data_IF_313616282894
#
_entry.id   IF_313616282894
#
_cell.length_a   1.000
_cell.length_b   1.000
_cell.length_c   1.000
_cell.angle_alpha   90.00
_cell.angle_beta   90.00
_cell.angle_gamma   90.00
#
_symmetry.space_group_name_H-M   'P 1'
#
loop_
_entity.id
_entity.type
_entity.pdbx_description
1 polymer ?
#
# COMPACT_ATOMS: atom_id res chain seq x y z
N UNK A 1 11.66 9.11 35.77
CA UNK A 1 10.66 9.88 34.81
C UNK A 1 10.61 10.32 33.74
N UNK A 2 11.10 9.71 32.82
CA UNK A 2 11.61 10.68 31.35
C UNK A 2 10.28 10.59 30.53
N UNK A 3 10.49 11.48 29.63
CA UNK A 3 9.26 11.92 28.68
C UNK A 3 10.05 11.89 27.34
N UNK A 4 10.15 10.91 26.31
CA UNK A 4 10.31 11.33 25.24
C UNK A 4 8.78 11.40 24.02
N UNK A 5 9.62 12.45 22.93
CA UNK A 5 8.58 12.38 22.23
C UNK A 5 8.84 12.25 20.52
N UNK A 6 7.82 11.25 20.18
CA UNK A 6 7.57 10.10 19.04
C UNK A 6 6.84 11.33 17.67
N UNK A 7 7.23 10.57 16.73
CA UNK A 7 6.54 11.18 15.31
C UNK A 7 5.80 10.16 14.78
N UNK A 8 4.61 9.73 14.77
CA UNK A 8 3.80 9.24 14.03
C UNK A 8 3.13 9.68 13.05
N UNK A 9 2.81 9.73 11.91
CA UNK A 9 2.06 10.30 11.10
C UNK A 9 2.19 11.75 11.00
N UNK A 10 3.70 12.44 10.80
CA UNK A 10 3.69 13.94 11.14
C UNK A 10 3.14 14.41 12.49
N UNK A 11 2.57 14.13 13.09
CA UNK A 11 1.69 13.71 14.32
C UNK A 11 2.83 13.40 15.91
N UNK A 12 3.10 14.91 16.66
CA UNK A 12 3.86 14.30 17.97
C UNK A 12 2.73 13.51 18.66
N UNK A 13 3.69 12.66 19.79
CA UNK A 13 2.89 11.98 20.56
C UNK A 13 4.21 12.06 21.73
N UNK A 14 3.61 12.44 22.69
CA UNK A 14 4.45 12.52 24.09
C UNK A 14 4.75 11.52 24.97
N UNK A 15 5.32 10.51 25.04
CA UNK A 15 5.34 8.89 25.71
C UNK A 15 6.54 8.92 27.54
N UNK A 16 5.41 9.11 28.50
CA UNK A 16 6.21 8.07 29.54
C UNK A 16 7.27 7.64 30.09
N UNK A 17 8.25 7.20 30.18
CA UNK A 17 9.32 6.15 29.76
C UNK A 17 10.09 6.31 31.37
N UNK A 18 10.65 4.97 31.53
CA UNK A 18 12.03 4.92 32.44
C UNK A 18 13.03 5.39 31.60
N UNK A 19 13.58 6.38 32.66
CA UNK A 19 15.29 6.39 32.40
C UNK A 19 16.57 5.81 31.90
N UNK A 20 16.32 6.22 30.87
CA UNK A 20 17.63 5.42 30.14
C UNK A 20 16.72 4.67 28.78
N UNK A 21 15.20 4.78 28.62
CA UNK A 21 14.52 3.86 27.58
C UNK A 21 14.24 5.24 26.68
N UNK A 22 14.47 6.12 26.58
CA UNK A 22 14.20 7.35 25.16
C UNK A 22 14.53 6.43 23.80
N UNK A 23 15.99 6.16 23.67
CA UNK A 23 16.06 5.83 22.39
C UNK A 23 15.34 4.85 21.84
N UNK A 24 14.66 3.66 22.86
CA UNK A 24 13.88 1.79 22.62
C UNK A 24 12.22 2.47 22.01
N UNK A 25 12.05 4.02 22.95
CA UNK A 25 10.49 4.30 22.50
C UNK A 25 11.16 5.00 21.42
N UNK A 26 11.69 6.37 21.17
CA UNK A 26 11.97 6.63 19.68
C UNK A 26 11.95 5.64 18.55
N UNK A 27 12.98 4.60 18.82
CA UNK A 27 13.06 3.83 17.48
C UNK A 27 11.79 2.93 17.12
N UNK A 28 10.62 2.33 18.80
CA UNK A 28 9.43 1.51 18.35
C UNK A 28 8.57 2.73 17.83
N UNK A 29 8.65 4.68 17.71
CA UNK A 29 7.79 5.07 17.19
C UNK A 29 7.95 5.29 15.67
N UNK A 30 9.54 5.33 15.77
CA UNK A 30 9.73 5.39 14.24
C UNK A 30 9.05 3.94 13.25
N UNK A 31 9.17 2.68 14.36
CA UNK A 31 8.86 1.34 12.95
C UNK A 31 7.05 1.27 12.96
N UNK A 32 6.44 1.97 14.04
CA UNK A 32 5.23 2.46 13.91
C UNK A 32 5.14 2.96 12.90
N UNK A 33 5.66 4.02 12.78
CA UNK A 33 5.70 4.93 11.75
C UNK A 33 5.56 4.80 10.33
N UNK A 34 6.36 4.02 10.24
CA UNK A 34 7.03 3.10 8.99
C UNK A 34 6.13 2.10 8.51
N UNK A 35 5.33 1.03 9.54
CA UNK A 35 4.20 0.18 9.01
C UNK A 35 3.14 1.15 8.89
N UNK A 36 3.09 1.88 9.53
CA UNK A 36 1.73 2.84 9.86
C UNK A 36 1.52 3.34 7.65
N UNK A 37 2.76 4.43 7.33
CA UNK A 37 2.87 4.68 5.97
C UNK A 37 3.11 3.83 4.61
N UNK A 38 3.18 2.34 5.09
CA UNK A 38 2.99 1.29 4.29
C UNK A 38 1.97 0.95 3.65
N UNK A 39 1.10 0.80 4.94
CA UNK A 39 -0.64 0.71 4.81
C UNK A 39 -1.16 1.55 4.70
N UNK A 40 -1.00 3.13 4.94
CA UNK A 40 -1.42 3.96 4.25
C UNK A 40 -1.01 4.15 1.79
N UNK A 41 -0.08 3.81 2.12
CA UNK A 41 0.54 3.67 0.87
C UNK A 41 -0.40 2.44 -0.07
N UNK A 42 -0.52 1.36 0.82
CA UNK A 42 -1.62 0.33 0.11
C UNK A 42 -3.33 0.87 -0.03
N UNK A 43 -3.44 1.75 0.35
CA UNK A 43 -5.20 2.30 0.12
C UNK A 43 -5.78 1.71 1.45
N UNK A 44 -5.33 1.24 2.49
CA UNK A 44 -5.77 -0.06 3.34
C UNK A 44 -6.95 0.55 4.06
N UNK A 45 -6.37 2.32 4.37
CA UNK A 45 -7.44 2.32 5.54
C UNK A 45 -8.20 3.69 4.93
N UNK A 46 -9.87 4.11 5.46
CA UNK A 46 -10.35 4.98 4.97
C UNK A 46 -10.21 6.44 5.64
N UNK A 47 -9.78 6.31 7.01
CA UNK A 47 -9.47 7.44 7.59
C UNK A 47 -7.91 6.41 8.59
N UNK A 48 -7.61 7.96 9.33
CA UNK A 48 -6.19 7.40 9.77
C UNK A 48 -6.66 6.74 11.19
N UNK A 49 -7.32 7.14 12.04
CA UNK A 49 -7.47 6.54 13.15
C UNK A 49 -8.01 5.02 13.35
N UNK A 50 -8.36 4.62 11.92
CA UNK A 50 -8.70 3.36 11.42
C UNK A 50 -7.48 2.79 10.71
N UNK A 51 -6.94 3.53 10.65
CA UNK A 51 -5.25 3.54 10.02
C UNK A 51 -4.32 2.67 10.78
N UNK A 52 -4.32 3.80 12.28
CA UNK A 52 -3.14 3.24 13.27
C UNK A 52 -3.95 1.99 13.89
N UNK A 53 -5.33 1.73 14.20
CA UNK A 53 -6.09 0.24 14.66
C UNK A 53 -5.52 -0.57 13.88
N UNK A 54 -5.27 -0.71 12.43
CA UNK A 54 -5.05 -1.78 10.81
C UNK A 54 -3.74 -1.97 11.47
N UNK A 55 -2.93 -0.74 11.67
CA UNK A 55 -1.27 -1.08 12.22
C UNK A 55 -0.74 -1.55 13.40
N UNK A 56 -1.65 -1.47 14.19
CA UNK A 56 -1.56 -1.95 15.75
C UNK A 56 -1.97 -3.68 15.75
N UNK A 57 -3.21 -3.81 14.90
CA UNK A 57 -3.09 -5.56 14.37
C UNK A 57 -2.06 -5.81 13.55
N UNK A 58 -1.45 -5.34 12.56
CA UNK A 58 -1.03 -5.70 12.36
C UNK A 58 0.46 -6.55 12.87
N UNK A 59 1.13 -5.47 13.46
CA UNK A 59 2.57 -5.69 14.49
C UNK A 59 2.41 -6.37 15.58
N UNK A 60 0.00 -6.81 16.00
CA UNK A 60 -0.03 -7.43 17.16
C UNK A 60 0.72 -9.08 16.25
N UNK A 61 0.11 -9.26 15.42
CA UNK A 61 -0.55 -10.66 14.48
C UNK A 61 1.32 -11.17 14.39
N UNK A 62 2.06 -10.06 13.61
CA UNK A 62 3.69 -10.72 13.67
C UNK A 62 4.22 -10.91 14.77
N UNK A 63 3.81 -10.61 15.86
CA UNK A 63 3.94 -11.14 16.91
C UNK A 63 3.81 -12.05 17.69
N UNK A 64 2.17 -12.19 17.17
CA UNK A 64 1.49 -14.05 17.47
C UNK A 64 2.16 -15.10 16.97
N UNK A 65 2.46 -14.43 15.42
CA UNK A 65 3.21 -15.51 14.56
C UNK A 65 4.41 -15.96 15.29
N UNK A 66 5.02 -15.14 15.47
CA UNK A 66 6.66 -15.25 15.88
C UNK A 66 6.60 -15.84 17.46
N UNK A 67 5.37 -15.89 18.33
CA UNK A 67 5.86 -16.53 19.31
C UNK A 67 5.35 -17.99 19.23
N UNK A 68 4.35 -18.04 18.70
CA UNK A 68 3.74 -19.16 18.10
C UNK A 68 5.10 -20.22 17.67
N UNK A 69 5.52 -19.28 16.51
CA UNK A 69 6.57 -19.91 15.96
C UNK A 69 7.73 -20.56 17.06
N UNK A 70 8.38 -19.92 18.16
CA UNK A 70 9.18 -19.95 19.14
C UNK A 70 8.82 -21.04 19.91
N UNK A 71 7.21 -21.11 20.26
CA UNK A 71 6.82 -21.91 20.93
C UNK A 71 6.81 -22.98 20.69
N UNK A 72 6.26 -23.25 19.25
CA UNK A 72 6.87 -24.91 18.33
C UNK A 72 7.91 -25.31 18.49
N UNK A 73 8.94 -24.44 18.19
CA UNK A 73 10.59 -24.97 18.46
C UNK A 73 10.62 -25.02 19.52
N UNK A 74 10.47 -24.34 20.80
CA UNK A 74 10.71 -24.84 22.26
C UNK A 74 10.08 -26.29 22.27
N UNK A 75 8.78 -26.44 21.87
CA UNK A 75 8.31 -27.78 22.30
C UNK A 75 8.65 -29.14 21.28
N UNK A 76 9.43 -28.50 20.03
CA UNK A 76 10.14 -29.71 19.48
C UNK A 76 11.31 -30.26 20.36
N UNK A 77 12.05 -29.07 20.85
CA UNK A 77 13.09 -29.09 21.38
C UNK A 77 13.31 -29.73 22.99
N UNK A 78 12.06 -29.72 23.62
CA UNK A 78 11.92 -30.14 24.57
C UNK A 78 11.73 -31.87 24.77
N UNK A 79 10.73 -32.52 23.07
CA UNK A 79 10.16 -34.14 22.81
C UNK A 79 11.62 -34.41 22.51
N UNK A 80 12.29 -33.72 21.84
CA UNK A 80 13.80 -34.26 21.27
C UNK A 80 14.53 -34.46 22.63
N UNK A 81 14.47 -34.20 23.88
CA UNK A 81 15.51 -34.14 25.40
C UNK A 81 14.40 -34.97 26.06
N UNK A 82 13.72 -35.63 25.69
CA UNK A 82 12.67 -36.51 26.75
C UNK A 82 12.56 -37.93 26.70
N UNK A 83 13.61 -38.16 25.23
CA UNK A 83 13.50 -39.79 25.35
C UNK A 83 14.66 -40.58 25.67
N UNK A 84 15.03 -41.18 26.82
CA UNK A 84 16.27 -42.20 27.49
C UNK A 84 16.74 -42.93 25.78
N UNK A 85 15.91 -43.07 25.05
CA UNK A 85 17.02 -44.19 23.75
C UNK A 85 16.27 -43.10 22.33
N UNK A 86 17.58 -42.70 21.99
CA UNK A 86 17.16 -42.53 20.39
C UNK A 86 15.71 -42.62 20.01
N UNK A 87 15.70 -41.16 18.88
CA UNK A 87 13.81 -42.06 18.14
C UNK A 87 14.24 -43.07 17.52
N UNK A 88 12.97 -44.30 17.50
CA UNK A 88 12.90 -45.22 16.91
C UNK A 88 13.01 -45.10 15.01
N UNK A 89 12.86 -46.03 14.62
CA UNK A 89 12.98 -45.52 13.05
C UNK A 89 11.29 -45.40 12.58
N UNK A 90 10.36 -46.39 13.49
CA UNK A 90 9.38 -45.55 13.36
C UNK A 90 8.43 -44.25 13.85
N UNK A 91 9.63 -43.43 14.53
CA UNK A 91 9.49 -42.39 15.11
C UNK A 91 9.91 -41.25 14.07
N UNK A 92 11.02 -41.39 13.59
CA UNK A 92 11.59 -40.51 12.15
C UNK A 92 10.85 -41.04 11.57
N UNK A 93 10.19 -41.81 10.94
CA UNK A 93 9.62 -42.08 9.69
C UNK A 93 8.19 -41.38 10.03
N UNK A 94 7.36 -40.97 11.13
CA UNK A 94 6.19 -40.75 11.89
C UNK A 94 6.10 -38.83 11.68
N UNK A 95 7.60 -38.56 11.91
CA UNK A 95 8.31 -37.38 12.31
C UNK A 95 8.21 -37.22 10.52
N UNK A 96 9.16 -37.58 9.35
CA UNK A 96 9.28 -37.37 8.48
C UNK A 96 8.22 -37.23 7.73
N UNK A 97 7.34 -37.62 7.88
CA UNK A 97 5.33 -38.01 7.35
C UNK A 97 4.64 -36.51 7.56
N UNK A 98 5.02 -36.51 9.01
CA UNK A 98 4.23 -35.13 9.39
C UNK A 98 4.85 -33.95 8.87
N UNK A 99 6.00 -34.04 9.34
CA UNK A 99 7.35 -32.87 8.10
C UNK A 99 6.80 -32.32 6.66
N UNK A 100 7.03 -33.55 6.26
CA UNK A 100 6.63 -33.44 4.96
C UNK A 100 4.76 -33.20 4.65
N UNK A 101 3.92 -33.87 5.13
CA UNK A 101 2.75 -33.06 5.35
C UNK A 101 2.12 -31.40 5.82
N UNK A 102 2.78 -31.43 6.37
CA UNK A 102 2.50 -29.98 6.89
C UNK A 102 3.22 -28.63 5.87
N UNK A 103 4.54 -29.06 5.47
CA UNK A 103 5.20 -28.52 4.53
C UNK A 103 3.96 -28.49 2.91
N UNK A 104 3.31 -29.42 2.55
CA UNK A 104 2.83 -29.70 1.54
C UNK A 104 1.66 -28.93 1.39
N UNK A 105 1.15 -28.73 3.10
CA UNK A 105 -0.22 -28.12 3.47
C UNK A 105 0.33 -26.44 2.98
N UNK A 106 1.46 -26.19 3.89
CA UNK A 106 1.85 -24.71 3.91
C UNK A 106 2.11 -24.03 2.46
N UNK A 107 2.49 -25.37 1.18
CA UNK A 107 2.86 -24.79 0.00
C UNK A 107 1.69 -24.73 -1.26
N UNK A 108 0.71 -25.27 -0.64
CA UNK A 108 -0.85 -25.15 -0.98
C UNK A 108 -1.47 -24.08 -0.86
N UNK A 109 -1.63 -24.05 0.60
CA UNK A 109 -2.03 -22.69 1.22
C UNK A 109 -1.54 -21.36 0.46
N UNK A 110 0.00 -21.49 0.46
CA UNK A 110 0.85 -20.22 -0.09
C UNK A 110 0.67 -19.95 -1.81
N UNK A 111 0.50 -20.87 -2.90
CA UNK A 111 0.57 -21.04 -4.22
C UNK A 111 -1.29 -20.60 -3.99
N UNK A 112 -2.21 -20.98 -3.04
CA UNK A 112 -3.68 -20.65 -3.66
C UNK A 112 -3.81 -18.74 -3.12
N UNK A 113 -2.68 -18.49 -2.12
CA UNK A 113 -2.95 -17.16 -1.65
C UNK A 113 -2.44 -16.46 -3.17
N UNK A 114 -1.19 -16.80 -3.61
CA UNK A 114 -0.27 -16.30 -4.67
C UNK A 114 -1.26 -16.34 -5.88
N UNK A 115 -1.68 -17.42 -6.22
CA UNK A 115 -3.11 -17.49 -7.54
C UNK A 115 -4.11 -16.23 -7.40
N UNK A 116 -4.84 -16.03 -6.21
CA UNK A 116 -5.49 -15.34 -5.74
C UNK A 116 -5.03 -13.85 -6.45
N UNK A 117 -4.38 -13.76 -5.32
CA UNK A 117 -3.79 -12.40 -5.94
C UNK A 117 -3.25 -11.93 -6.74
N UNK A 118 -2.55 -12.78 -8.07
CA UNK A 118 -2.81 -12.71 -9.29
C UNK A 118 -3.58 -12.30 -10.42
N UNK A 119 -4.82 -12.72 -9.75
CA UNK A 119 -6.40 -12.68 -10.82
C UNK A 119 -6.36 -11.43 -10.14
N UNK A 120 -6.25 -10.92 -8.84
CA UNK A 120 -6.90 -9.44 -8.49
C UNK A 120 -5.85 -8.54 -8.94
N UNK A 121 -4.72 -8.93 -9.01
CA UNK A 121 -3.88 -7.86 -9.93
C UNK A 121 -4.24 -7.57 -11.42
N UNK A 122 -4.70 -8.58 -11.78
CA UNK A 122 -4.94 -8.86 -13.75
C UNK A 122 -6.08 -8.01 -13.42
N UNK A 123 -7.22 -8.26 -12.72
CA UNK A 123 -8.22 -7.59 -12.77
C UNK A 123 -7.87 -5.86 -12.70
N UNK A 124 -7.56 -5.46 -11.62
CA UNK A 124 -7.02 -4.38 -11.45
C UNK A 124 -6.31 -3.57 -13.05
N UNK A 125 -5.44 -4.32 -13.19
CA UNK A 125 -4.76 -3.74 -14.25
C UNK A 125 -5.60 -3.91 -16.14
N UNK A 126 -6.62 -4.46 -16.04
CA UNK A 126 -7.74 -4.82 -16.91
C UNK A 126 -8.92 -3.22 -16.73
N UNK A 127 -8.56 -2.65 -15.54
CA UNK A 127 -9.63 -1.90 -14.85
C UNK A 127 -8.93 -1.05 -14.99
N UNK A 128 -7.80 -0.97 -15.22
CA UNK A 128 -6.93 0.66 -14.99
C UNK A 128 -6.57 0.55 -16.72
N UNK A 129 -6.65 -0.17 -17.03
CA UNK A 129 -6.47 -0.26 -18.94
C UNK A 129 -7.45 0.60 -19.36
N UNK A 130 -8.58 0.29 -19.23
CA UNK A 130 -9.96 0.74 -19.39
C UNK A 130 -9.76 2.17 -19.21
N UNK A 131 -10.09 2.63 -17.98
CA UNK A 131 -9.98 3.85 -17.38
C UNK A 131 -9.03 4.55 -18.28
N UNK A 132 -7.49 4.40 -18.34
CA UNK A 132 -6.60 4.87 -19.85
C UNK A 132 -6.98 5.29 -21.08
N UNK A 133 -8.07 4.30 -21.31
CA UNK A 133 -8.29 3.94 -22.71
C UNK A 133 -9.57 5.42 -22.73
N UNK A 134 -10.32 5.75 -21.80
CA UNK A 134 -11.40 6.40 -21.53
C UNK A 134 -11.34 7.56 -21.54
N UNK A 135 -10.00 7.80 -20.87
CA UNK A 135 -9.18 9.34 -20.24
C UNK A 135 -8.74 9.56 -21.68
N UNK A 136 -8.05 8.91 -22.83
CA UNK A 136 -7.32 9.11 -23.44
C UNK A 136 -8.19 9.55 -24.86
N UNK A 137 -9.27 8.89 -24.94
CA UNK A 137 -10.66 9.21 -25.54
C UNK A 137 -11.25 10.70 -25.33
N UNK A 138 -11.12 10.99 -23.98
CA UNK A 138 -12.20 11.83 -23.61
C UNK A 138 -11.30 13.60 -23.55
N UNK A 139 -10.26 13.42 -23.40
CA UNK A 139 -8.95 14.07 -23.96
C UNK A 139 -8.78 14.35 -25.43
N UNK A 140 -8.46 13.29 -26.17
CA UNK A 140 -8.65 13.67 -27.91
C UNK A 140 -10.20 14.22 -28.43
N UNK A 141 -11.16 14.14 -27.68
CA UNK A 141 -12.79 15.42 -27.54
C UNK A 141 -12.37 16.08 -27.45
N UNK A 142 -11.28 16.37 -25.97
CA UNK A 142 -11.87 18.09 -25.24
C UNK A 142 -10.85 18.52 -26.52
N UNK A 143 -9.48 18.01 -26.89
CA UNK A 143 -8.35 18.88 -27.89
C UNK A 143 -8.99 19.46 -28.64
N UNK A 144 -10.07 18.08 -29.68
CA UNK A 144 -10.69 19.04 -31.01
C UNK A 144 -11.87 19.91 -30.40
N UNK A 145 -12.81 19.93 -29.69
CA UNK A 145 -13.27 21.04 -29.33
C UNK A 145 -12.69 22.25 -28.88
N UNK A 146 -11.07 21.94 -28.45
CA UNK A 146 -10.60 23.38 -28.23
C UNK A 146 -10.06 24.34 -29.31
N UNK A 147 -9.62 22.84 -30.29
CA UNK A 147 -9.13 23.50 -31.44
C UNK A 147 -10.24 24.18 -32.56
N UNK A 148 -11.58 23.62 -32.24
CA UNK A 148 -12.50 24.25 -32.86
C UNK A 148 -12.57 25.69 -32.41
N UNK A 149 -12.70 25.43 -31.76
CA UNK A 149 -13.29 27.02 -30.47
C UNK A 149 -12.16 28.20 -30.71
N UNK A 150 -11.02 27.78 -30.73
CA UNK A 150 -9.71 28.62 -31.52
C UNK A 150 -9.86 28.95 -33.02
N UNK A 151 -10.43 27.90 -33.57
CA UNK A 151 -10.68 28.52 -35.15
C UNK A 151 -11.79 29.65 -35.24
N UNK A 152 -12.99 29.10 -34.31
CA UNK A 152 -13.86 30.64 -34.41
C UNK A 152 -13.75 31.83 -33.85
N UNK A 153 -12.61 31.61 -32.85
CA UNK A 153 -12.40 32.71 -31.87
C UNK A 153 -11.19 33.74 -33.35
N UNK A 154 -10.33 32.50 -34.00
CA UNK A 154 -9.26 33.30 -34.93
C UNK A 154 -10.61 34.18 -35.79
N UNK A 155 -11.46 33.50 -36.21
CA UNK A 155 -12.33 33.86 -37.38
C UNK A 155 -13.01 35.54 -36.68
N UNK A 156 -13.85 35.34 -35.77
CA UNK A 156 -14.33 36.30 -35.14
C UNK A 156 -13.28 37.59 -34.96
N UNK A 157 -12.18 37.38 -34.35
CA UNK A 157 -10.96 38.69 -34.54
C UNK A 157 -10.71 39.05 -35.98
N UNK A 158 -10.57 38.40 -37.01
CA UNK A 158 -10.08 38.48 -38.38
C UNK A 158 -11.42 39.54 -39.01
N UNK A 159 -12.56 39.01 -38.53
CA UNK A 159 -13.85 40.09 -39.13
C UNK A 159 -13.83 40.87 -38.36
N UNK A 160 -13.68 41.30 -36.66
CA UNK A 160 -13.24 42.40 -36.18
C UNK A 160 -12.01 43.83 -36.60
N UNK A 161 -11.06 42.73 -37.01
CA UNK A 161 -10.27 43.87 -37.73
C UNK A 161 -10.43 44.48 -39.08
N UNK A 162 -11.45 43.14 -39.75
CA UNK A 162 -11.49 43.82 -41.11
C UNK A 162 -13.15 45.14 -41.25
N UNK A 163 -13.95 45.67 -40.32
CA UNK A 163 -14.63 45.86 -39.42
C UNK A 163 -13.97 47.42 -38.76
N UNK A 164 -13.41 47.49 -38.32
CA UNK A 164 -12.44 48.30 -37.57
C UNK A 164 -11.74 48.94 -38.47
N UNK A 165 -10.93 48.25 -39.75
CA UNK A 165 -10.59 49.11 -40.73
C UNK A 165 -11.17 49.60 -41.85
N UNK A 166 -12.46 49.20 -42.03
CA UNK A 166 -13.20 49.79 -42.89
C UNK A 166 -13.96 51.04 -41.99
N UNK A 167 -14.24 51.13 -40.91
CA UNK A 167 -14.70 52.08 -40.08
C UNK A 167 -13.09 53.79 -40.01
N UNK A 168 -12.06 52.89 -39.81
CA UNK A 168 -11.17 53.94 -39.89
C UNK A 168 -11.18 54.78 -41.33
N UNK A 169 -11.22 53.54 -42.52
CA UNK A 169 -11.41 54.09 -43.89
C UNK A 169 -12.19 55.20 -43.82
N UNK A 170 -13.26 54.89 -43.95
CA UNK A 170 -14.75 55.86 -43.56
C UNK A 170 -14.17 57.75 -42.74
N UNK A 171 -14.31 57.27 -41.27
CA UNK A 171 -13.49 58.34 -40.79
C UNK A 171 -12.18 59.47 -41.31
N UNK A 172 -11.21 58.60 -41.93
CA UNK A 172 -10.55 59.55 -42.58
C UNK A 172 -10.89 60.26 -44.35
N UNK A 173 -12.06 60.23 -44.88
CA UNK A 173 -12.52 60.57 -45.49
C UNK A 173 -13.87 61.48 -45.24
N UNK A 174 -14.51 61.86 -44.19
CA UNK A 174 -15.12 62.49 -43.41
C UNK A 174 -14.44 63.68 -43.35
#
# INVERSE_FOLDING_TARGET
MSKTTITVNNRPFTIACDDGQESRVQQLGAYVDERFKELQQAGAAPNETYGLVLTALVIADDMFESRDAAQKAAMQAQNAQAAPAGPTQEQIDAHIAQVTQEMAQGYERRIAEMSAEIDRLRRESARNSSNVTDINRAREEAEAKMQAREAEIAKAVDNLTDRLETVVKKLKRA
#
